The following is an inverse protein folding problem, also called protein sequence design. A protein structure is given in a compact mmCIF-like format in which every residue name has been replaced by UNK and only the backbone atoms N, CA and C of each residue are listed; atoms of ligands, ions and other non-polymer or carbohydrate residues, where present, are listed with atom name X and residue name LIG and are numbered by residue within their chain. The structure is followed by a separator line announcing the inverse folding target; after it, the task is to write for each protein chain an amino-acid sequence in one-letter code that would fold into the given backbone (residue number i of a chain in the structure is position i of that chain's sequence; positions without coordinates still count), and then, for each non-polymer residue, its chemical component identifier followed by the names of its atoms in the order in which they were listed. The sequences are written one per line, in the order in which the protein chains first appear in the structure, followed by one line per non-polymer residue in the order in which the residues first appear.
data_IF_282717901726
#
_entry.id   IF_282717901726
#
_cell.length_a   1.000
_cell.length_b   1.000
_cell.length_c   1.000
_cell.angle_alpha   90.00
_cell.angle_beta   90.00
_cell.angle_gamma   90.00
#
_symmetry.space_group_name_H-M   'P 1'
#
loop_
_entity.id
_entity.type
_entity.pdbx_description
1 polymer ?
#
# COMPACT_ATOMS: atom_id res chain seq x y z
N UNK A 1 5.99 -13.16 5.44
CA UNK A 1 6.67 -13.96 4.26
C UNK A 1 6.96 -13.09 3.34
N UNK A 2 7.54 -13.45 2.42
CA UNK A 2 8.26 -13.06 1.30
C UNK A 2 7.42 -12.61 0.13
N UNK A 3 6.76 -11.77 0.39
CA UNK A 3 6.73 -11.01 -0.85
C UNK A 3 5.60 -11.24 -1.48
N UNK A 4 5.58 -12.60 -2.09
CA UNK A 4 4.66 -13.02 -3.33
C UNK A 4 3.31 -13.97 -3.33
N UNK A 5 3.65 -14.65 -1.92
CA UNK A 5 2.54 -16.21 -2.50
C UNK A 5 0.79 -15.79 -1.98
N UNK A 6 0.85 -14.83 -1.69
CA UNK A 6 -0.77 -13.92 -1.32
C UNK A 6 -0.93 -13.35 -2.52
N UNK A 7 -1.69 -13.10 -3.07
CA UNK A 7 -2.45 -12.84 -4.74
C UNK A 7 -3.14 -11.07 -3.77
N UNK A 8 -3.54 -11.40 -2.41
CA UNK A 8 -3.70 -10.07 -2.07
C UNK A 8 -2.88 -9.10 -1.63
N UNK A 9 -1.58 -9.71 -1.35
CA UNK A 9 -0.53 -8.83 -0.87
C UNK A 9 -0.28 -8.56 -2.03
N UNK A 10 -0.09 -8.91 -3.63
CA UNK A 10 0.69 -8.46 -4.73
C UNK A 10 -0.42 -7.46 -5.22
N UNK A 11 -1.68 -7.44 -5.03
CA UNK A 11 -3.21 -6.52 -5.28
C UNK A 11 -2.77 -5.36 -4.47
N UNK A 12 -2.52 -5.77 -3.01
CA UNK A 12 -1.95 -4.58 -2.30
C UNK A 12 -0.75 -3.84 -2.53
N UNK A 13 0.29 -4.29 -2.80
CA UNK A 13 1.74 -3.41 -3.84
C UNK A 13 0.47 -2.53 -4.82
N UNK A 14 0.21 -3.44 -5.88
CA UNK A 14 -0.59 -2.75 -6.71
C UNK A 14 -0.82 -1.38 -6.51
N UNK A 15 -1.89 -1.38 -5.52
CA UNK A 15 -2.78 -0.36 -4.96
C UNK A 15 -1.96 0.95 -4.35
N UNK A 16 -1.06 0.71 -3.67
CA UNK A 16 0.15 1.69 -3.01
C UNK A 16 0.86 2.02 -4.30
N UNK A 17 1.38 1.40 -4.86
CA UNK A 17 2.08 1.91 -6.29
C UNK A 17 1.26 2.85 -7.01
N UNK A 18 -0.11 2.77 -7.49
CA UNK A 18 -0.41 3.14 -8.28
C UNK A 18 -1.21 4.25 -7.72
N UNK A 19 -1.15 4.44 -6.27
CA UNK A 19 -1.52 6.14 -5.80
C UNK A 19 -0.58 6.72 -5.38
N UNK A 20 0.55 5.99 -5.13
CA UNK A 20 1.95 6.89 -4.93
C UNK A 20 2.03 7.82 -6.17
N UNK A 21 2.49 6.44 -7.62
CA UNK A 21 2.65 7.35 -9.03
C UNK A 21 1.54 8.38 -9.26
N UNK A 22 0.28 7.82 -9.29
CA UNK A 22 -0.30 9.22 -9.92
C UNK A 22 -0.59 10.41 -8.59
N UNK A 23 -0.01 9.89 -7.20
CA UNK A 23 0.06 11.49 -6.56
C UNK A 23 1.49 12.62 -6.91
N UNK A 24 2.56 11.02 -7.25
CA UNK A 24 3.63 12.12 -7.54
C UNK A 24 3.66 12.86 -9.21
N UNK A 25 2.84 11.95 -10.20
CA UNK A 25 2.69 12.85 -11.26
C UNK A 25 1.14 14.21 -10.99
N UNK A 26 1.25 14.83 -9.83
CA UNK A 26 0.42 16.01 -9.78
C UNK A 26 -1.01 15.63 -10.01
N UNK A 27 -1.60 13.99 -10.11
CA UNK A 27 -3.00 13.68 -10.54
C UNK A 27 -3.77 13.22 -9.33
N UNK A 28 -3.44 13.52 -7.80
CA UNK A 28 -3.94 12.93 -6.63
C UNK A 28 -5.31 13.18 -6.40
N UNK A 29 -5.75 14.01 -6.96
CA UNK A 29 -6.93 14.56 -6.86
C UNK A 29 -8.00 14.17 -8.02
N UNK A 30 -8.15 13.12 -9.33
CA UNK A 30 -8.10 12.19 -9.47
C UNK A 30 -8.57 11.11 -9.03
N UNK A 31 -7.94 10.68 -8.44
CA UNK A 31 -7.98 9.11 -7.63
C UNK A 31 -9.13 9.28 -6.53
N UNK A 32 -9.76 8.05 -6.46
CA UNK A 32 -11.08 7.94 -5.95
C UNK A 32 -10.18 7.92 -4.62
N UNK A 33 -11.52 8.84 -3.48
CA UNK A 33 -11.15 9.22 -1.75
C UNK A 33 -10.84 7.24 -1.05
N UNK A 34 -11.72 6.19 -2.01
CA UNK A 34 -11.64 5.25 -1.05
C UNK A 34 -10.53 4.59 -1.39
N UNK A 35 -9.55 4.61 -2.70
CA UNK A 35 -8.79 4.05 -2.96
C UNK A 35 -7.52 4.71 -2.28
N UNK A 36 -7.50 5.96 -1.68
CA UNK A 36 -6.57 6.86 -0.82
C UNK A 36 -6.02 6.07 0.30
N UNK A 37 -8.00 5.52 1.25
CA UNK A 37 -8.11 5.02 2.40
C UNK A 37 -7.81 3.66 2.21
N UNK A 38 -7.73 2.74 1.22
CA UNK A 38 -7.34 1.41 1.08
C UNK A 38 -5.81 1.63 0.82
N UNK A 39 -5.23 2.58 0.15
CA UNK A 39 -3.95 2.39 -0.12
C UNK A 39 -3.06 2.48 0.87
N UNK A 40 -3.44 3.52 1.81
CA UNK A 40 -2.93 3.96 3.57
C UNK A 40 -3.06 2.30 4.32
N UNK A 41 -4.43 1.45 4.19
CA UNK A 41 -4.12 0.60 5.07
C UNK A 41 -3.41 -0.41 4.78
N UNK A 42 -3.62 -0.91 3.67
CA UNK A 42 -2.43 -1.85 3.07
C UNK A 42 -0.85 -1.41 3.40
N UNK A 43 -0.47 0.12 3.31
CA UNK A 43 0.70 0.39 3.92
C UNK A 43 0.96 -0.05 5.18
N UNK A 44 -0.23 0.57 6.16
CA UNK A 44 -0.12 -0.45 7.45
C UNK A 44 -0.07 -1.33 8.12
N UNK A 45 -0.73 -2.10 6.65
CA UNK A 45 -0.72 -3.99 7.26
C UNK A 45 0.94 -4.34 6.58
N UNK A 46 1.52 -3.74 5.95
CA UNK A 46 3.06 -4.33 5.06
C UNK A 46 4.12 -3.34 6.86
N UNK A 47 3.52 -2.15 7.13
CA UNK A 47 4.42 -1.86 8.26
C UNK A 47 4.29 -2.10 9.61
N UNK A 48 3.44 -3.17 9.67
CA UNK A 48 3.08 -4.08 11.05
C UNK A 48 4.12 -4.71 10.96
N UNK A 49 4.20 -6.08 10.04
CA UNK A 49 5.56 -6.63 10.14
C UNK A 49 7.06 -6.30 10.63
N UNK A 50 7.57 -5.21 10.23
CA UNK A 50 8.93 -4.77 10.24
C UNK A 50 8.51 -3.98 11.32
N UNK A 51 7.74 -3.52 11.53
CA UNK A 51 7.38 -2.87 13.52
C UNK A 51 7.75 -3.77 14.37
N UNK A 52 6.61 -4.72 14.39
CA UNK A 52 6.77 -6.32 15.49
C UNK A 52 8.55 -6.66 15.17
N UNK A 53 8.83 -6.97 14.21
CA UNK A 53 10.36 -7.03 13.95
C UNK A 53 11.30 -6.66 14.73
N UNK A 54 11.34 -5.29 15.14
CA UNK A 54 12.26 -3.93 15.48
C UNK A 54 11.71 -3.50 16.56
N UNK A 55 10.10 -4.23 17.39
CA UNK A 55 10.14 -3.94 18.97
C UNK A 55 10.61 -5.44 19.80
N UNK A 56 10.59 -6.21 19.23
CA UNK A 56 11.16 -7.80 19.47
C UNK A 56 12.69 -8.21 19.53
#
# INVERSE_FOLDING_TARGET
MPFTYSIANGIGIGFISYVVLAAAGGNAKKIHPLLWIVAALFVAYFAVGPITDAVT
#
